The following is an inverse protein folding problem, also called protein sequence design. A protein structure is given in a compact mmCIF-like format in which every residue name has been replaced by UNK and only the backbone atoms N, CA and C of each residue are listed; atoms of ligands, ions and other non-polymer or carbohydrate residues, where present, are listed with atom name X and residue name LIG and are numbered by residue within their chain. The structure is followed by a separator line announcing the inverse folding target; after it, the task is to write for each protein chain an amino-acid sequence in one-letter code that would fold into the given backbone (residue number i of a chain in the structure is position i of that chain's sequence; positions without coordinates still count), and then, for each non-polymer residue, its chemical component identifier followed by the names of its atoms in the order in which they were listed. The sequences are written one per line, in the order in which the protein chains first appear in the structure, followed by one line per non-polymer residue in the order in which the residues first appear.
data_IF_716791867493
#
_entry.id   IF_716791867493
#
_cell.length_a   1.000
_cell.length_b   1.000
_cell.length_c   1.000
_cell.angle_alpha   90.00
_cell.angle_beta   90.00
_cell.angle_gamma   90.00
#
_symmetry.space_group_name_H-M   'P 1'
#
loop_
_entity.id
_entity.type
_entity.pdbx_description
1 polymer ?
#
# COMPACT_ATOMS: atom_id res chain seq x y z
N UNK A 1 -9.15 -14.23 12.06
CA UNK A 1 -9.25 -14.95 11.45
C UNK A 1 -8.68 -15.52 10.02
N UNK A 2 -9.57 -15.89 9.41
CA UNK A 2 -8.91 -16.25 7.66
C UNK A 2 -8.46 -14.86 7.10
N UNK A 3 -9.09 -13.70 7.10
CA UNK A 3 -8.89 -12.31 6.40
C UNK A 3 -7.28 -12.26 6.93
N UNK A 4 -7.30 -12.49 8.04
CA UNK A 4 -5.47 -12.32 8.83
C UNK A 4 -4.85 -13.11 8.13
N UNK A 5 -4.80 -14.10 8.29
CA UNK A 5 -3.75 -15.09 7.78
C UNK A 5 -3.51 -14.92 5.97
N UNK A 6 -4.71 -14.55 5.16
CA UNK A 6 -4.01 -13.91 3.49
C UNK A 6 -3.34 -12.92 3.75
N UNK A 7 -4.04 -11.59 4.26
CA UNK A 7 -2.65 -10.66 4.63
C UNK A 7 -1.41 -11.35 4.79
N UNK A 8 -1.01 -11.82 5.78
CA UNK A 8 0.45 -12.65 5.57
C UNK A 8 0.76 -13.15 4.66
N UNK A 9 -0.02 -14.21 3.77
CA UNK A 9 0.15 -14.52 2.68
C UNK A 9 0.64 -14.03 1.61
N UNK A 10 -0.03 -13.22 0.98
CA UNK A 10 -0.69 -12.19 0.04
C UNK A 10 1.24 -11.15 0.03
N UNK A 11 1.87 -10.76 0.80
CA UNK A 11 2.97 -10.11 0.94
C UNK A 11 4.23 -10.35 -0.17
N UNK A 12 4.09 -11.65 -0.85
CA UNK A 12 5.04 -11.92 -2.01
C UNK A 12 4.62 -12.14 -3.59
N UNK A 13 4.80 -10.96 -4.15
CA UNK A 13 4.72 -10.91 -5.54
C UNK A 13 3.94 -12.34 -6.31
N UNK A 14 4.74 -13.72 -6.57
CA UNK A 14 4.12 -14.69 -7.21
C UNK A 14 3.05 -15.42 -6.13
N UNK A 15 3.27 -15.25 -4.74
CA UNK A 15 2.27 -16.00 -3.95
C UNK A 15 0.64 -14.55 -3.77
N UNK A 16 0.81 -13.79 -4.45
CA UNK A 16 -0.03 -12.84 -4.13
C UNK A 16 -0.59 -13.30 -4.81
N UNK A 17 -0.19 -13.37 -6.57
CA UNK A 17 -1.16 -13.54 -7.77
C UNK A 17 -1.48 -14.96 -7.96
N UNK A 18 -1.21 -16.22 -6.95
CA UNK A 18 -1.58 -17.15 -7.05
C UNK A 18 -2.79 -17.54 -5.84
N UNK A 19 -2.21 -16.85 -5.01
CA UNK A 19 -3.79 -16.93 -3.93
C UNK A 19 -4.52 -15.79 -3.86
N UNK A 20 -4.56 -15.03 -5.36
CA UNK A 20 -6.10 -14.04 -5.46
C UNK A 20 -6.61 -15.10 -6.72
N UNK A 21 -6.35 -15.51 -7.61
CA UNK A 21 -6.57 -16.89 -8.01
C UNK A 21 -7.27 -18.09 -7.62
N UNK A 22 -6.42 -18.62 -6.56
CA UNK A 22 -7.20 -19.43 -5.83
C UNK A 22 -8.49 -18.99 -4.96
N UNK A 23 -8.57 -17.52 -4.14
CA UNK A 23 -9.67 -17.10 -3.93
C UNK A 23 -10.76 -16.84 -4.69
N UNK A 24 -10.64 -16.48 -5.86
CA UNK A 24 -11.22 -16.11 -7.16
C UNK A 24 -12.10 -17.43 -7.50
N UNK A 25 -11.17 -18.51 -7.78
CA UNK A 25 -11.25 -19.87 -7.82
C UNK A 25 -12.59 -20.49 -7.11
N UNK A 26 -12.50 -20.04 -5.56
CA UNK A 26 -12.80 -20.75 -4.54
C UNK A 26 -14.62 -20.35 -4.62
N UNK A 27 -14.63 -18.54 -5.23
CA UNK A 27 -15.56 -17.91 -4.68
C UNK A 27 -16.75 -18.32 -5.97
N UNK A 28 -15.96 -18.47 -6.88
CA UNK A 28 -16.61 -18.98 -8.27
C UNK A 28 -17.70 -20.38 -7.65
N UNK A 29 -16.82 -21.60 -7.59
CA UNK A 29 -17.01 -22.70 -7.08
C UNK A 29 -18.63 -22.34 -5.94
N UNK A 30 -18.48 -21.65 -4.94
CA UNK A 30 -19.54 -21.67 -4.28
C UNK A 30 -20.56 -20.18 -4.63
N UNK A 31 -20.29 -20.31 -6.11
CA UNK A 31 -22.03 -18.82 -7.35
C UNK A 31 -21.28 -17.53 -6.10
N UNK A 32 -20.83 -17.38 -6.35
CA UNK A 32 -19.91 -15.85 -5.33
C UNK A 32 -20.27 -15.05 -6.63
N UNK A 33 -20.50 -13.85 -7.03
CA UNK A 33 -20.12 -12.85 -7.97
C UNK A 33 -19.14 -12.30 -7.78
N UNK A 34 -18.27 -12.78 -8.31
CA UNK A 34 -16.67 -12.16 -8.66
C UNK A 34 -16.66 -10.31 -8.77
N UNK A 35 -17.14 -9.20 -9.45
CA UNK A 35 -17.58 -8.51 -9.35
C UNK A 35 -18.23 -7.71 -7.93
N UNK A 36 -18.28 -8.99 -7.10
CA UNK A 36 -18.58 -8.24 -5.38
C UNK A 36 -17.30 -8.65 -4.57
N UNK A 37 -16.53 -8.87 -5.03
CA UNK A 37 -15.46 -9.43 -4.20
C UNK A 37 -14.50 -8.05 -4.37
N UNK A 38 -14.33 -8.19 -2.67
CA UNK A 38 -13.10 -7.14 -2.04
C UNK A 38 -11.99 -7.41 -1.42
N UNK A 39 -11.18 -6.27 -1.63
CA UNK A 39 -10.04 -6.69 -1.09
C UNK A 39 -8.71 -6.24 -1.84
N UNK A 40 -7.20 -6.64 -1.17
CA UNK A 40 -6.24 -5.75 -1.41
C UNK A 40 -5.29 -7.04 -1.61
N UNK A 41 -4.00 -6.79 -2.60
CA UNK A 41 -3.21 -7.12 -2.53
C UNK A 41 -1.52 -6.87 -1.84
N UNK A 42 -0.90 -7.27 -1.55
CA UNK A 42 0.36 -6.61 -0.89
C UNK A 42 1.53 -7.01 -1.83
N UNK A 43 2.15 -6.73 -2.61
CA UNK A 43 2.95 -7.18 -3.62
C UNK A 43 3.91 -6.10 -4.14
N UNK A 44 4.56 -5.97 -3.52
CA UNK A 44 5.28 -4.48 -3.80
C UNK A 44 6.41 -5.45 -4.01
N UNK A 45 7.31 -5.66 -4.91
CA UNK A 45 8.05 -6.01 -4.95
C UNK A 45 9.46 -4.93 -5.15
N UNK A 46 9.54 -3.92 -5.45
CA UNK A 46 10.61 -2.81 -5.46
C UNK A 46 10.61 -2.64 -3.71
N UNK A 47 9.98 -2.55 -2.89
CA UNK A 47 10.13 -2.69 -1.52
C UNK A 47 10.83 -3.63 -0.88
N UNK A 48 10.60 -5.23 -1.48
CA UNK A 48 11.67 -6.35 -0.86
C UNK A 48 12.41 -6.32 -1.05
N UNK A 49 13.09 -5.78 -2.35
CA UNK A 49 14.46 -5.25 -3.34
C UNK A 49 15.48 -4.22 -2.03
N UNK A 50 14.30 -3.41 -1.71
CA UNK A 50 14.79 -2.17 -1.01
C UNK A 50 15.08 -2.23 0.62
N UNK A 51 14.24 -3.26 1.14
CA UNK A 51 14.54 -3.49 2.51
C UNK A 51 14.00 -4.44 3.37
N UNK A 52 13.68 -5.55 2.35
CA UNK A 52 13.06 -7.21 3.30
C UNK A 52 14.06 -8.18 2.97
N UNK A 53 14.58 -7.95 1.37
CA UNK A 53 15.09 -9.22 0.64
C UNK A 53 14.19 -10.58 0.53
N UNK A 54 13.06 -10.16 0.73
CA UNK A 54 12.20 -11.36 0.47
C UNK A 54 11.46 -11.60 -0.89
N UNK A 55 11.90 -12.14 -1.53
CA UNK A 55 11.69 -12.14 -2.99
C UNK A 55 12.06 -13.26 -3.96
N UNK A 56 11.40 -14.04 -4.77
CA UNK A 56 11.45 -15.10 -5.61
C UNK A 56 11.58 -14.72 -6.97
N UNK A 57 11.46 -13.95 -7.56
CA UNK A 57 11.86 -13.88 -8.82
C UNK A 57 12.54 -12.04 -8.76
N UNK A 58 13.38 -11.81 -10.04
CA UNK A 58 13.74 -10.37 -10.49
C UNK A 58 12.78 -9.32 -10.72
N UNK A 59 12.69 -7.98 -10.34
CA UNK A 59 12.23 -7.21 -10.31
C UNK A 59 11.12 -6.93 -12.05
N UNK A 60 11.73 -7.16 -12.85
CA UNK A 60 10.60 -7.07 -13.98
C UNK A 60 9.87 -8.11 -14.17
N UNK A 61 10.13 -9.19 -13.98
CA UNK A 61 9.41 -10.90 -13.77
C UNK A 61 8.24 -10.38 -13.04
N UNK A 62 8.46 -9.23 -11.56
CA UNK A 62 7.65 -9.61 -10.61
C UNK A 62 6.43 -7.94 -11.23
N UNK A 63 6.85 -7.47 -11.71
CA UNK A 63 6.53 -5.98 -12.03
C UNK A 63 5.27 -6.45 -13.48
N UNK A 64 5.75 -7.35 -14.50
CA UNK A 64 5.06 -7.80 -15.08
C UNK A 64 3.60 -8.68 -14.74
N UNK A 65 3.91 -9.80 -13.20
CA UNK A 65 2.62 -10.26 -12.80
C UNK A 65 1.48 -8.97 -11.95
N UNK A 66 2.41 -7.69 -11.55
CA UNK A 66 1.65 -6.54 -10.67
C UNK A 66 0.48 -6.29 -12.20
N UNK A 67 1.13 -6.15 -13.49
CA UNK A 67 0.47 -5.49 -14.20
C UNK A 67 -0.65 -6.92 -14.93
N UNK A 68 -0.63 -7.54 -14.72
CA UNK A 68 -1.15 -8.83 -15.19
C UNK A 68 -2.38 -9.09 -14.53
N UNK A 69 -2.57 -8.96 -12.84
CA UNK A 69 -2.97 -9.15 -11.70
C UNK A 69 -4.12 -7.45 -12.13
N UNK A 70 -3.76 -6.29 -12.33
CA UNK A 70 -4.21 -5.17 -12.36
C UNK A 70 -5.11 -5.16 -13.75
N UNK A 71 -4.37 -5.30 -14.74
CA UNK A 71 -5.62 -6.02 -16.40
C UNK A 71 -6.83 -7.10 -15.46
N UNK A 72 -6.30 -8.14 -14.85
CA UNK A 72 -7.53 -9.07 -15.16
C UNK A 72 -8.34 -8.62 -14.34
N UNK A 73 -8.16 -7.34 -12.80
CA UNK A 73 -8.83 -7.66 -11.80
C UNK A 73 -10.01 -6.22 -12.10
N UNK A 74 -9.30 -5.46 -13.01
CA UNK A 74 -9.78 -4.05 -13.21
C UNK A 74 -11.54 -4.73 -14.13
N UNK A 75 -11.68 -5.45 -14.49
CA UNK A 75 -12.26 -6.13 -15.42
C UNK A 75 -13.19 -7.05 -14.76
N UNK A 76 -12.84 -8.27 -14.04
CA UNK A 76 -13.49 -9.18 -13.81
C UNK A 76 -13.91 -9.22 -12.08
N UNK A 77 -12.83 -8.12 -11.88
CA UNK A 77 -12.98 -8.01 -9.92
C UNK A 77 -13.00 -6.66 -9.57
N UNK A 78 -13.80 -5.67 -10.32
CA UNK A 78 -13.63 -4.20 -10.05
C UNK A 78 -13.57 -3.38 -8.62
N UNK A 79 -13.77 -4.12 -7.80
CA UNK A 79 -13.53 -3.46 -6.51
C UNK A 79 -12.74 -3.79 -5.82
N UNK A 80 -11.04 -4.47 -6.32
CA UNK A 80 -9.85 -5.15 -5.94
C UNK A 80 -9.24 -4.38 -5.86
N UNK A 81 -7.89 -4.04 -4.86
CA UNK A 81 -6.85 -3.47 -5.60
C UNK A 81 -5.82 -4.25 -5.44
N UNK A 82 -5.57 -4.43 -7.36
CA UNK A 82 -4.49 -4.83 -7.78
C UNK A 82 -3.22 -4.91 -6.97
N UNK A 83 -2.73 -3.85 -6.59
CA UNK A 83 -1.59 -3.78 -5.87
C UNK A 83 -1.19 -2.64 -4.79
N UNK A 84 -0.67 -2.46 -3.88
CA UNK A 84 -1.10 -1.40 -2.37
C UNK A 84 1.22 -1.84 -2.29
N UNK A 85 1.22 -0.07 -2.51
CA UNK A 85 3.21 0.22 -2.78
C UNK A 85 3.07 0.65 -1.04
N UNK A 86 4.40 -0.22 -0.49
CA UNK A 86 3.96 -0.33 0.96
C UNK A 86 5.18 0.03 1.59
N UNK A 87 5.39 1.02 1.70
CA UNK A 87 6.67 2.03 1.96
C UNK A 87 7.35 1.96 3.55
N UNK A 88 6.26 1.60 4.37
CA UNK A 88 6.51 1.70 5.73
C UNK A 88 7.77 1.23 6.29
N UNK A 89 8.10 -0.34 5.57
CA UNK A 89 9.25 -1.16 5.50
C UNK A 89 10.34 -0.43 5.00
N UNK A 90 10.61 1.14 4.72
CA UNK A 90 11.88 1.95 4.22
C UNK A 90 11.87 2.29 5.23
N UNK A 91 11.07 3.39 5.64
CA UNK A 91 11.29 3.84 6.97
C UNK A 91 11.97 3.42 8.03
N UNK A 92 10.91 1.87 8.46
CA UNK A 92 11.67 0.98 9.39
C UNK A 92 12.93 0.43 9.28
N UNK A 93 13.45 0.48 7.71
CA UNK A 93 14.82 0.21 7.60
C UNK A 93 15.71 1.92 7.54
N UNK A 94 15.13 2.40 7.93
CA UNK A 94 15.95 3.63 8.02
C UNK A 94 16.02 4.90 7.24
N UNK A 95 14.99 4.99 6.31
CA UNK A 95 14.96 5.70 5.65
C UNK A 95 13.99 6.95 6.14
N UNK A 96 14.13 8.34 5.70
CA UNK A 96 13.70 9.33 6.31
C UNK A 96 12.39 9.56 5.63
N UNK A 97 11.78 10.45 6.50
CA UNK A 97 10.13 10.50 5.64
C UNK A 97 10.13 10.80 4.43
N UNK A 98 10.97 12.20 3.97
CA UNK A 98 11.23 12.58 2.55
C UNK A 98 11.69 11.20 1.41
N UNK A 99 12.44 10.76 2.56
CA UNK A 99 12.57 9.34 1.91
C UNK A 99 11.64 8.42 1.38
N UNK A 100 11.21 8.16 2.51
CA UNK A 100 9.82 7.18 2.13
C UNK A 100 9.07 8.22 0.87
N UNK A 101 8.52 9.06 1.27
CA UNK A 101 7.95 9.78 0.12
C UNK A 101 8.28 9.60 -0.98
N UNK A 102 9.39 9.70 -1.65
CA UNK A 102 9.80 9.97 -2.60
C UNK A 102 9.93 8.58 -3.05
N UNK A 103 10.55 7.52 -2.49
CA UNK A 103 10.31 5.93 -2.97
C UNK A 103 9.07 4.89 -3.57
N UNK A 104 7.92 5.50 -2.55
CA UNK A 104 6.79 5.09 -2.37
C UNK A 104 5.57 5.70 -3.74
N UNK A 105 6.23 7.19 -3.62
CA UNK A 105 5.86 7.76 -5.56
C UNK A 105 6.32 6.86 -6.53
N UNK A 106 7.88 7.03 -6.54
CA UNK A 106 8.46 6.13 -7.79
C UNK A 106 8.21 4.76 -7.47
N UNK A 107 7.50 4.13 -6.77
CA UNK A 107 7.01 2.68 -7.06
C UNK A 107 6.03 2.98 -7.29
N UNK A 108 5.18 3.68 -7.11
CA UNK A 108 3.70 3.99 -7.97
C UNK A 108 3.96 4.15 -9.21
N UNK A 109 4.93 5.26 -9.58
CA UNK A 109 4.69 5.31 -10.83
C UNK A 109 5.24 3.81 -11.82
N UNK A 110 6.35 3.26 -11.14
CA UNK A 110 7.01 2.14 -11.65
C UNK A 110 5.86 1.30 -12.16
N UNK A 111 4.94 1.01 -11.35
CA UNK A 111 3.68 0.14 -11.79
C UNK A 111 3.03 0.08 -12.76
N UNK A 112 2.63 1.73 -12.75
CA UNK A 112 1.96 2.53 -13.58
C UNK A 112 2.52 2.52 -14.98
N UNK A 113 3.86 2.68 -15.08
CA UNK A 113 4.30 2.98 -16.37
C UNK A 113 4.76 1.02 -17.05
N UNK A 114 5.09 0.35 -16.34
CA UNK A 114 4.46 -0.95 -16.50
C UNK A 114 3.43 -2.02 -16.90
N UNK A 115 2.16 -1.06 -16.53
CA UNK A 115 1.14 -1.33 -16.59
C UNK A 115 0.78 -0.57 -18.17
N UNK A 116 0.94 0.67 -18.17
CA UNK A 116 0.27 1.03 -19.62
C UNK A 116 2.14 0.74 -20.39
N UNK A 117 2.67 0.02 -20.49
CA UNK A 117 3.62 -0.12 -21.41
C UNK A 117 3.04 -1.57 -22.00
N UNK A 118 2.95 -2.37 -20.71
CA UNK A 118 2.05 -3.85 -21.32
C UNK A 118 0.75 -3.86 -22.17
N UNK A 119 -0.06 -2.62 -22.30
CA UNK A 119 -1.07 -2.60 -23.63
C UNK A 119 -2.29 -2.99 -23.41
N UNK A 120 -2.25 -3.93 -22.02
CA UNK A 120 -3.37 -4.91 -21.84
C UNK A 120 -4.16 -4.28 -20.94
N UNK A 121 -4.32 -2.75 -21.20
CA UNK A 121 -5.38 -1.80 -20.44
C UNK A 121 -5.22 -0.62 -21.19
N UNK A 122 -6.74 -0.36 -21.87
CA UNK A 122 -6.88 0.71 -22.69
C UNK A 122 -6.40 2.17 -22.15
N UNK A 123 -6.09 3.27 -23.09
CA UNK A 123 -6.18 4.38 -22.73
C UNK A 123 -7.38 4.66 -21.74
N UNK A 124 -8.77 4.86 -22.56
CA UNK A 124 -10.04 5.49 -21.68
C UNK A 124 -10.11 4.02 -19.92
N UNK A 125 -9.51 3.40 -20.01
CA UNK A 125 -9.67 2.39 -18.68
C UNK A 125 -8.86 2.86 -18.01
N UNK A 126 -7.50 3.37 -18.37
CA UNK A 126 -6.40 3.24 -17.98
C UNK A 126 -6.19 4.08 -16.30
N UNK A 127 -7.35 4.89 -16.27
CA UNK A 127 -7.69 6.09 -15.34
C UNK A 127 -8.79 5.11 -14.13
N UNK A 128 -8.71 3.85 -14.30
CA UNK A 128 -9.40 2.89 -13.29
C UNK A 128 -8.73 2.08 -12.97
N UNK A 129 -7.63 2.16 -13.56
CA UNK A 129 -6.81 1.18 -12.48
C UNK A 129 -5.77 2.08 -11.81
N UNK A 130 -5.35 3.29 -12.04
CA UNK A 130 -4.77 4.29 -11.52
C UNK A 130 -5.77 4.51 -10.34
N UNK A 131 -6.89 4.57 -10.30
CA UNK A 131 -7.81 4.88 -9.28
C UNK A 131 -7.85 3.59 -7.75
N UNK A 132 -7.53 2.49 -8.21
CA UNK A 132 -7.13 1.32 -7.63
C UNK A 132 -5.89 1.34 -7.26
N UNK A 133 -4.69 1.94 -7.11
CA UNK A 133 -3.46 1.45 -6.49
C UNK A 133 -4.23 1.96 -5.39
N UNK A 134 -3.28 1.51 -4.46
CA UNK A 134 -3.16 2.09 -2.92
C UNK A 134 -1.52 1.89 -2.29
N UNK A 135 -1.55 2.43 -1.04
CA UNK A 135 -0.44 2.87 -0.19
C UNK A 135 -0.98 2.37 0.87
N UNK A 136 0.48 2.01 1.77
CA UNK A 136 0.86 1.74 3.30
C UNK A 136 1.77 2.23 3.60
N UNK A 137 1.94 3.56 3.95
CA UNK A 137 2.87 4.31 4.32
C UNK A 137 3.27 3.85 6.19
N UNK A 138 4.45 4.94 6.73
CA UNK A 138 4.19 5.11 7.70
C UNK A 138 4.01 6.20 8.64
N UNK A 139 4.33 6.33 9.89
CA UNK A 139 3.96 7.22 10.59
C UNK A 139 4.38 7.32 12.03
N UNK A 140 5.58 7.63 12.62
CA UNK A 140 6.66 8.24 13.26
C UNK A 140 6.47 9.34 13.88
N UNK A 141 7.15 9.27 15.15
CA UNK A 141 6.97 10.14 16.66
C UNK A 141 7.36 11.78 16.13
N UNK A 142 7.97 11.71 14.49
CA UNK A 142 8.21 13.11 14.41
C UNK A 142 6.81 14.01 13.53
N UNK A 143 5.67 14.37 15.01
CA UNK A 143 4.45 14.99 14.95
C UNK A 143 4.29 15.60 13.53
N UNK A 144 4.66 16.74 13.66
CA UNK A 144 4.92 18.22 12.23
C UNK A 144 5.18 17.44 11.25
N UNK A 145 5.96 16.78 11.03
CA UNK A 145 6.58 15.94 9.98
C UNK A 145 5.70 14.90 9.29
N UNK A 146 5.03 14.32 9.97
CA UNK A 146 4.57 13.25 9.94
C UNK A 146 3.20 13.48 8.97
N UNK A 147 2.62 15.06 9.83
CA UNK A 147 1.37 15.81 9.26
C UNK A 147 1.85 16.55 8.10
N UNK A 148 3.21 17.08 7.37
CA UNK A 148 3.31 17.43 6.36
C UNK A 148 3.70 16.33 5.40
N UNK A 149 4.20 15.03 5.60
CA UNK A 149 4.27 13.66 5.00
C UNK A 149 3.33 13.31 4.22
N UNK A 150 1.75 12.98 5.10
CA UNK A 150 1.06 12.64 4.73
C UNK A 150 -0.20 13.36 4.06
N UNK A 151 0.06 14.74 3.87
CA UNK A 151 -0.41 15.75 2.55
C UNK A 151 0.31 15.72 1.87
N UNK A 152 1.45 15.87 1.73
CA UNK A 152 2.49 15.85 0.77
C UNK A 152 2.46 14.67 -0.28
N UNK A 153 1.59 13.89 0.17
CA UNK A 153 2.18 12.31 -0.25
C UNK A 153 0.22 12.32 -0.99
N UNK A 154 -0.40 13.21 -0.70
CA UNK A 154 -1.93 13.32 -1.65
C UNK A 154 -1.66 14.18 -2.62
N UNK A 155 -0.99 15.75 -2.19
CA UNK A 155 -1.02 16.66 -3.25
C UNK A 155 -0.37 16.08 -4.52
N UNK A 156 1.18 15.32 -3.92
CA UNK A 156 2.29 14.71 -5.59
C UNK A 156 1.95 13.56 -6.05
N UNK A 157 0.71 12.48 -5.42
CA UNK A 157 0.02 12.12 -6.00
C UNK A 157 -0.48 12.64 -7.27
N UNK A 158 -1.49 13.34 -6.80
CA UNK A 158 -2.44 14.12 -7.50
C UNK A 158 -2.55 14.33 -8.46
N UNK A 159 -0.54 15.58 -8.54
CA UNK A 159 0.11 15.75 -9.73
C UNK A 159 0.64 15.11 -10.48
N UNK A 160 1.25 14.07 -10.09
CA UNK A 160 1.22 12.62 -10.92
C UNK A 160 0.75 12.00 -11.79
N UNK A 161 -1.13 11.68 -11.39
CA UNK A 161 -1.29 11.26 -12.07
C UNK A 161 -2.27 11.81 -13.00
N UNK A 162 -2.19 13.49 -12.46
CA UNK A 162 -3.06 14.60 -13.74
C UNK A 162 -1.74 15.06 -14.53
N UNK A 163 -0.52 15.07 -14.31
CA UNK A 163 0.54 15.76 -14.87
C UNK A 163 1.03 14.52 -16.28
N UNK A 164 1.39 13.76 -15.56
CA UNK A 164 2.00 12.26 -16.16
C UNK A 164 1.09 11.15 -17.04
N UNK A 165 -0.15 11.34 -16.08
CA UNK A 165 -0.64 10.32 -16.68
C UNK A 165 -2.17 10.39 -17.14
N UNK A 166 -2.48 11.98 -17.46
CA UNK A 166 -3.41 12.75 -18.27
C UNK A 166 -4.79 12.32 -17.28
N UNK A 167 -5.01 11.93 -16.21
CA UNK A 167 -6.16 11.43 -15.29
C UNK A 167 -7.06 12.64 -15.16
N UNK A 168 -7.95 13.27 -15.66
CA UNK A 168 -8.98 13.99 -15.33
C UNK A 168 -9.57 13.79 -13.97
N UNK A 169 -10.36 13.17 -13.88
CA UNK A 169 -11.37 12.39 -13.00
C UNK A 169 -10.84 12.29 -11.78
N UNK A 170 -10.98 13.57 -10.60
CA UNK A 170 -10.21 13.75 -9.07
C UNK A 170 -10.59 12.45 -8.66
N UNK A 171 -12.06 11.64 -8.74
CA UNK A 171 -11.50 10.51 -7.56
C UNK A 171 -10.83 9.15 -8.27
N UNK A 172 -9.99 9.45 -9.21
CA UNK A 172 -9.11 8.36 -10.01
C UNK A 172 -8.01 8.94 -9.49
N UNK A 173 -7.50 10.09 -8.78
CA UNK A 173 -6.63 10.62 -8.54
C UNK A 173 -6.22 10.90 -6.85
N UNK A 174 -7.58 9.85 -6.51
CA UNK A 174 -6.57 10.31 -4.94
C UNK A 174 -5.79 9.34 -4.16
N UNK A 175 -5.11 9.79 -3.42
CA UNK A 175 -4.07 9.04 -2.53
C UNK A 175 -4.87 8.24 -1.72
N UNK A 176 -5.44 6.91 -2.06
CA UNK A 176 -5.97 5.99 -1.23
C UNK A 176 -4.61 4.85 -0.05
N UNK A 177 -4.74 5.17 1.19
CA UNK A 177 -3.64 5.07 2.12
C UNK A 177 -4.11 3.95 3.38
N UNK A 178 -3.54 3.61 3.94
CA UNK A 178 -3.32 3.07 5.29
C UNK A 178 -2.27 3.44 5.56
N UNK A 179 -1.82 3.43 6.74
CA UNK A 179 -1.17 3.40 7.47
C UNK A 179 -0.56 3.01 9.10
N UNK A 180 0.70 2.15 8.94
CA UNK A 180 1.61 1.94 9.97
C UNK A 180 1.87 3.24 11.04
N UNK A 181 1.53 2.72 12.03
CA UNK A 181 2.11 3.67 13.21
C UNK A 181 3.50 2.81 13.63
N UNK A 182 4.50 3.72 14.01
CA UNK A 182 6.26 2.93 13.67
C UNK A 182 6.03 2.72 15.45
N UNK A 183 6.24 1.38 15.71
CA UNK A 183 7.15 0.90 16.46
C UNK A 183 7.78 1.26 17.28
N UNK A 184 9.07 1.67 16.30
CA UNK A 184 10.27 1.99 16.70
C UNK A 184 11.29 2.84 17.08
N UNK A 185 9.71 3.91 17.83
CA UNK A 185 10.18 4.78 19.10
C UNK A 185 9.72 4.24 20.30
N UNK A 186 8.84 2.74 20.01
CA UNK A 186 8.52 2.51 21.70
C UNK A 186 9.98 2.03 22.27
N UNK A 187 9.81 1.89 24.30
CA UNK A 187 10.67 1.79 24.72
C UNK A 187 10.44 0.61 25.52
N UNK A 188 11.56 -0.05 26.09
CA UNK A 188 11.57 -1.24 26.74
C UNK A 188 11.41 -0.70 28.12
N UNK A 189 12.18 0.59 28.60
CA UNK A 189 12.30 1.43 29.86
C UNK A 189 11.08 2.21 29.49
N UNK A 190 10.26 2.60 30.80
CA UNK A 190 9.69 3.18 31.16
C UNK A 190 7.94 3.06 30.12
N UNK A 191 7.47 1.26 29.63
CA UNK A 191 6.84 0.84 28.94
C UNK A 191 5.43 1.84 28.67
N UNK A 192 4.83 2.25 30.17
CA UNK A 192 3.66 2.70 30.16
C UNK A 192 3.49 4.01 29.60
N UNK A 193 4.98 4.79 29.35
CA UNK A 193 4.66 5.77 28.42
C UNK A 193 4.33 5.69 26.96
N UNK A 194 4.90 4.28 26.62
CA UNK A 194 4.26 3.84 24.77
C UNK A 194 2.85 4.23 24.32
N UNK A 195 2.18 4.05 24.91
CA UNK A 195 0.51 4.63 24.53
C UNK A 195 0.56 5.93 24.65
N UNK A 196 1.72 6.75 24.88
CA UNK A 196 0.91 8.83 24.98
C UNK A 196 2.37 8.81 23.30
N UNK A 197 3.29 7.64 23.12
CA UNK A 197 4.03 7.54 21.85
C UNK A 197 2.97 7.50 20.72
N UNK A 198 2.52 6.22 21.26
CA UNK A 198 1.60 5.67 19.69
C UNK A 198 0.53 6.86 19.88
N UNK A 199 -0.20 7.38 20.42
CA UNK A 199 -1.06 8.71 20.52
C UNK A 199 -0.47 9.80 19.61
N UNK A 200 0.35 10.37 19.98
CA UNK A 200 1.06 11.06 19.20
C UNK A 200 0.79 11.10 17.91
N UNK A 201 1.48 9.56 17.63
CA UNK A 201 2.10 9.21 15.79
C UNK A 201 0.63 9.00 15.41
N UNK A 202 -0.36 8.20 16.11
CA UNK A 202 -2.08 8.48 15.36
C UNK A 202 -2.50 9.69 15.43
N UNK A 203 -2.00 10.80 15.90
CA UNK A 203 -2.89 12.34 15.90
C UNK A 203 -2.21 12.80 14.64
N UNK A 204 -0.93 12.48 14.24
CA UNK A 204 -0.36 13.33 13.02
C UNK A 204 -1.43 12.84 11.76
N UNK A 205 -1.60 11.07 11.82
CA UNK A 205 -2.41 10.89 10.88
C UNK A 205 -3.37 11.54 10.93
N UNK A 206 -4.58 11.72 11.99
CA UNK A 206 -5.99 11.78 11.97
C UNK A 206 -5.94 13.14 11.72
N UNK A 207 -4.84 13.71 12.69
CA UNK A 207 -5.23 15.90 12.32
C UNK A 207 -4.75 16.32 11.03
N UNK A 208 -3.84 15.29 10.11
CA UNK A 208 -3.89 15.37 8.78
C UNK A 208 -4.86 15.48 7.78
N UNK A 209 -5.27 16.91 8.08
CA UNK A 209 -6.19 17.78 6.61
C UNK A 209 -6.14 17.59 5.30
N UNK A 210 -7.19 16.99 4.78
CA UNK A 210 -7.48 16.72 3.24
C UNK A 210 -6.70 15.40 2.57
N UNK A 211 -5.63 15.05 3.86
CA UNK A 211 -5.30 13.43 4.03
C UNK A 211 -5.98 12.26 4.84
N UNK A 212 -6.80 11.95 4.26
CA UNK A 212 -7.46 11.32 5.02
C UNK A 212 -7.06 9.38 4.55
N UNK A 213 -6.65 8.89 5.52
CA UNK A 213 -5.99 7.76 6.04
C UNK A 213 -7.02 6.48 6.11
N UNK A 214 -7.59 5.51 5.03
CA UNK A 214 -8.24 4.71 5.38
C UNK A 214 -8.72 3.63 6.38
N UNK A 215 -7.45 3.65 7.22
CA UNK A 215 -7.04 2.90 7.93
C UNK A 215 -5.96 3.02 8.57
N UNK A 216 -5.73 2.95 10.25
CA UNK A 216 -4.64 2.99 11.01
C UNK A 216 -4.19 1.80 11.91
N UNK A 217 -3.53 1.24 11.39
CA UNK A 217 -2.54 -0.25 12.21
C UNK A 217 -1.73 0.44 13.35
N UNK A 218 -2.34 0.14 14.95
CA UNK A 218 -1.48 0.75 15.97
C UNK A 218 -0.54 -0.09 16.68
N UNK A 219 0.92 -0.39 16.82
CA UNK A 219 1.82 -1.30 17.48
C UNK A 219 1.23 -1.47 18.91
N UNK A 220 1.30 -2.56 19.24
CA UNK A 220 1.26 -3.03 20.75
C UNK A 220 1.71 -2.57 22.05
N UNK A 221 1.27 -1.52 22.54
CA UNK A 221 2.29 -0.96 23.81
C UNK A 221 3.02 -1.43 24.58
N UNK A 222 2.97 -2.94 24.44
CA UNK A 222 4.44 -3.75 25.42
C UNK A 222 5.01 -4.46 24.18
N UNK A 223 5.13 -4.03 22.88
CA UNK A 223 5.51 -4.59 21.49
C UNK A 223 7.32 -4.43 21.75
N UNK A 224 7.75 -3.95 22.39
CA UNK A 224 9.34 -3.19 22.81
C UNK A 224 9.36 -4.48 23.71
N UNK A 225 8.57 -5.19 24.94
CA UNK A 225 8.55 -5.89 25.96
C UNK A 225 9.04 -7.10 25.54
N UNK A 226 8.83 -7.26 24.27
CA UNK A 226 8.60 -8.78 23.64
C UNK A 226 7.16 -9.01 23.41
N UNK A 227 6.54 -9.61 23.08
CA UNK A 227 4.79 -10.55 22.92
C UNK A 227 5.33 -11.84 23.43
N UNK A 228 4.45 -11.89 24.68
CA UNK A 228 4.14 -13.26 24.75
C UNK A 228 3.48 -14.02 23.79
#
# INVERSE_FOLDING_TARGET
GLAAALDLALAFGLAAAWLLALYIAVAEEQGADTAKLQGTVQNDIIKEYLSRGTYVFPPAPSLRLIGDIAAYTYKEVPKWNPMNVCSYHLQEAGATPAQELAYALATGIAVLDTVKAQGAVSDEDFPKVVGRISFFVNAGIRFVTEICKMRAFGELWDEICRDRYGVEEEKYRRFRYGVQVNSLGLTEQQPENNPYRILLEMLAVTLSKNARARAVQLPAWNEALGLP
#
